data_IF_164269945225
#
_entry.id   IF_164269945225
#
_cell.length_a   1.000
_cell.length_b   1.000
_cell.length_c   1.000
_cell.angle_alpha   90.00
_cell.angle_beta   90.00
_cell.angle_gamma   90.00
#
_symmetry.space_group_name_H-M   'P 1'
#
loop_
_entity.id
_entity.type
_entity.pdbx_description
1 polymer ?
#
# COMPACT_ATOMS: atom_id res chain seq x y z
N UNK A 1 14.15 -38.31 22.03
CA UNK A 1 13.76 -36.48 22.77
C UNK A 1 14.50 -35.66 21.35
N UNK A 2 13.40 -34.93 21.30
CA UNK A 2 13.65 -34.03 19.98
C UNK A 2 13.75 -32.88 20.54
N UNK A 3 14.99 -32.35 20.75
CA UNK A 3 15.45 -30.92 21.35
C UNK A 3 14.91 -29.66 20.29
N UNK A 4 14.02 -29.11 20.59
CA UNK A 4 13.51 -27.56 19.49
C UNK A 4 14.37 -26.85 20.19
N UNK A 5 15.13 -26.46 18.77
CA UNK A 5 16.19 -25.19 18.57
C UNK A 5 15.42 -24.39 18.84
N UNK A 6 15.18 -23.51 19.52
CA UNK A 6 14.82 -22.15 20.27
C UNK A 6 15.86 -21.25 19.20
N UNK A 7 15.14 -20.60 17.79
CA UNK A 7 15.42 -19.57 17.47
C UNK A 7 15.52 -18.24 17.97
N UNK A 8 16.24 -17.70 18.40
CA UNK A 8 16.30 -16.29 19.28
C UNK A 8 16.67 -15.83 17.85
N UNK A 9 15.51 -15.27 16.89
CA UNK A 9 15.73 -14.40 16.11
C UNK A 9 16.41 -12.66 16.97
N UNK A 10 17.27 -12.34 16.57
CA UNK A 10 17.52 -10.71 17.41
C UNK A 10 16.43 -10.09 16.80
N UNK A 11 15.55 -9.22 17.38
CA UNK A 11 14.73 -8.16 16.74
C UNK A 11 15.28 -8.12 16.40
N UNK A 12 15.46 -7.20 14.95
CA UNK A 12 16.13 -6.35 13.83
C UNK A 12 15.28 -5.00 14.63
N UNK A 13 15.71 -4.31 15.07
CA UNK A 13 15.47 -2.58 15.53
C UNK A 13 14.40 -2.10 14.48
N UNK A 14 13.16 -2.27 14.39
CA UNK A 14 12.51 -1.30 13.48
C UNK A 14 13.10 0.25 13.46
N UNK A 15 13.06 0.75 12.44
CA UNK A 15 13.20 2.23 12.62
C UNK A 15 11.84 3.14 12.66
N UNK A 16 11.81 3.67 13.56
CA UNK A 16 10.82 4.83 13.40
C UNK A 16 10.38 5.48 12.48
N UNK A 17 9.22 5.26 11.48
CA UNK A 17 9.38 6.31 10.99
C UNK A 17 8.62 7.79 11.33
N UNK A 18 9.46 8.93 11.00
CA UNK A 18 8.98 10.13 11.65
C UNK A 18 7.33 9.99 11.30
N UNK A 19 6.55 10.68 12.30
CA UNK A 19 5.27 11.33 12.25
C UNK A 19 5.01 12.21 11.38
N UNK A 20 4.02 12.47 10.74
CA UNK A 20 3.16 13.66 9.85
C UNK A 20 2.56 14.58 10.68
N UNK A 21 3.01 15.70 10.12
CA UNK A 21 2.44 16.96 10.78
C UNK A 21 1.20 17.48 10.53
N UNK A 22 1.46 16.87 8.98
CA UNK A 22 -0.18 17.10 8.15
C UNK A 22 -0.63 16.17 7.74
N UNK A 23 -2.00 16.40 7.56
CA UNK A 23 -2.82 15.08 6.81
C UNK A 23 -2.20 14.97 5.40
N UNK A 24 -2.44 13.21 5.24
CA UNK A 24 -1.91 12.93 3.68
C UNK A 24 -0.70 13.63 3.40
N UNK A 25 0.41 13.96 4.02
CA UNK A 25 1.78 14.31 3.73
C UNK A 25 2.92 12.89 3.25
N UNK A 26 2.09 11.80 4.56
CA UNK A 26 2.60 10.63 3.89
C UNK A 26 1.86 9.26 4.39
N UNK A 27 1.60 9.05 3.64
CA UNK A 27 0.64 7.71 3.12
C UNK A 27 1.31 6.22 3.10
N UNK A 28 0.83 5.72 3.42
CA UNK A 28 1.50 4.16 3.06
C UNK A 28 -0.14 3.63 1.62
N UNK A 29 0.73 2.52 1.04
CA UNK A 29 0.15 1.78 0.03
C UNK A 29 0.40 0.10 -0.15
N UNK A 30 -1.04 -0.76 -0.60
CA UNK A 30 -1.11 -1.83 -0.39
C UNK A 30 -1.97 -2.07 -1.54
N UNK A 31 -1.93 -3.77 -1.55
CA UNK A 31 -2.62 -4.65 -2.94
C UNK A 31 -3.11 -5.47 -1.43
N UNK A 32 -4.76 -5.75 -1.32
CA UNK A 32 -5.45 -6.78 -1.15
C UNK A 32 -5.91 -7.63 -2.38
N UNK A 33 -5.32 -8.59 -2.61
CA UNK A 33 -5.71 -9.55 -4.26
C UNK A 33 -5.52 -10.88 -3.74
N UNK A 34 -6.63 -11.39 -5.09
CA UNK A 34 -6.89 -12.84 -4.89
C UNK A 34 -8.36 -12.74 -4.18
N UNK A 35 -9.12 -11.89 -4.51
CA UNK A 35 -10.53 -11.60 -4.21
C UNK A 35 -11.09 -12.05 -5.14
N UNK A 36 -12.29 -13.38 -4.36
CA UNK A 36 -13.46 -13.34 -5.57
C UNK A 36 -13.44 -12.00 -6.90
N UNK A 37 -14.31 -12.18 -8.28
CA UNK A 37 -14.30 -11.39 -8.88
C UNK A 37 -15.54 -10.70 -8.62
N UNK A 38 -15.42 -9.26 -8.60
CA UNK A 38 -17.35 -8.80 -8.99
C UNK A 38 -17.74 -8.94 -10.33
N UNK A 39 -19.17 -8.50 -10.08
CA UNK A 39 -19.95 -8.66 -12.03
C UNK A 39 -18.96 -7.43 -12.61
N UNK A 40 -18.29 -6.21 -11.92
CA UNK A 40 -17.69 -5.54 -12.76
C UNK A 40 -15.99 -5.97 -13.03
N UNK A 41 -15.87 -7.08 -13.05
CA UNK A 41 -15.03 -7.86 -13.19
C UNK A 41 -13.23 -6.94 -12.35
N UNK A 42 -13.75 -6.99 -10.85
CA UNK A 42 -12.38 -6.65 -10.22
C UNK A 42 -12.14 -7.62 -8.99
N UNK A 43 -10.71 -7.67 -9.15
CA UNK A 43 -10.18 -9.10 -8.20
C UNK A 43 -9.55 -8.53 -7.01
N UNK A 44 -9.14 -7.00 -6.40
CA UNK A 44 -8.46 -6.78 -5.62
C UNK A 44 -8.98 -5.49 -5.52
N UNK A 45 -8.06 -5.22 -4.34
CA UNK A 45 -8.53 -3.62 -3.80
C UNK A 45 -6.97 -3.24 -3.43
N UNK A 46 -6.93 -1.76 -4.20
CA UNK A 46 -6.00 -0.73 -3.36
C UNK A 46 -6.52 0.08 -2.27
N UNK A 47 -5.35 -0.05 -1.35
CA UNK A 47 -5.68 0.72 -0.16
C UNK A 47 -4.43 1.88 -0.05
N UNK A 48 -5.49 3.11 0.56
CA UNK A 48 -4.18 4.08 0.35
C UNK A 48 -4.89 4.78 1.59
N UNK A 49 -3.46 4.75 2.78
CA UNK A 49 -4.13 5.24 4.03
C UNK A 49 -3.27 6.72 4.50
N UNK A 50 -3.67 7.45 4.88
CA UNK A 50 -2.98 8.94 5.77
C UNK A 50 -2.46 7.96 7.02
N UNK A 51 -1.23 8.39 7.35
CA UNK A 51 -0.16 7.66 8.21
C UNK A 51 -0.84 8.42 9.52
N UNK A 52 -1.11 9.48 9.49
CA UNK A 52 -1.35 10.99 10.66
C UNK A 52 -2.76 10.50 10.41
N UNK A 53 -4.00 10.57 10.24
CA UNK A 53 -5.33 10.32 10.26
C UNK A 53 -5.68 8.87 10.54
N UNK A 54 -4.85 7.79 9.94
CA UNK A 54 -5.52 6.38 9.90
C UNK A 54 -6.59 6.65 9.17
N UNK A 55 -7.03 7.74 8.04
CA UNK A 55 -8.25 7.53 7.22
C UNK A 55 -7.38 6.92 5.62
N UNK A 56 -8.18 5.94 5.16
CA UNK A 56 -7.59 5.14 3.93
C UNK A 56 -9.10 5.52 3.22
N UNK A 57 -8.39 5.40 1.82
CA UNK A 57 -9.36 4.98 0.37
C UNK A 57 -8.99 3.46 0.25
N UNK A 58 -10.26 2.75 0.00
CA UNK A 58 -10.26 1.74 -0.85
C UNK A 58 -10.87 1.56 -2.09
N UNK A 59 -9.46 1.42 -3.06
CA UNK A 59 -10.37 1.35 -4.41
C UNK A 59 -10.18 0.17 -5.40
N UNK A 60 -11.23 -0.15 -5.80
CA UNK A 60 -11.51 -1.78 -6.61
C UNK A 60 -10.56 -1.25 -7.54
N UNK A 61 -9.28 -2.51 -8.05
CA UNK A 61 -8.80 -2.27 -8.77
C UNK A 61 -8.68 -4.03 -9.92
N UNK A 62 -8.14 -4.50 -10.53
CA UNK A 62 -7.66 -5.52 -11.16
C UNK A 62 -6.34 -6.01 -10.78
N UNK A 63 -5.74 -7.19 -10.86
CA UNK A 63 -4.33 -7.72 -10.75
C UNK A 63 -3.57 -7.20 -12.06
N UNK A 64 -4.30 -7.16 -12.68
CA UNK A 64 -3.67 -6.91 -14.52
C UNK A 64 -3.72 -5.68 -14.73
N UNK A 65 -3.91 -4.69 -13.91
CA UNK A 65 -4.13 -3.31 -14.08
C UNK A 65 -2.63 -2.69 -14.41
N UNK A 66 -2.25 -1.92 -15.92
CA UNK A 66 -1.08 -1.80 -16.08
C UNK A 66 -0.33 -0.12 -15.14
N UNK A 67 0.48 -0.22 -14.67
CA UNK A 67 0.84 0.55 -14.29
C UNK A 67 0.60 2.36 -14.83
N UNK A 68 0.46 2.86 -15.94
CA UNK A 68 -0.04 3.89 -16.04
C UNK A 68 -1.75 3.87 -15.55
N UNK A 69 -2.59 2.93 -15.90
CA UNK A 69 -3.61 2.91 -15.43
C UNK A 69 -3.95 3.22 -14.07
N UNK A 70 -2.89 2.27 -13.11
CA UNK A 70 -2.82 2.72 -11.86
C UNK A 70 -2.84 4.33 -11.01
N UNK A 71 -1.61 5.13 -11.87
CA UNK A 71 -1.02 5.98 -11.75
C UNK A 71 -2.27 7.22 -12.19
N UNK A 72 -3.11 7.07 -13.28
CA UNK A 72 -3.97 7.57 -13.20
C UNK A 72 -5.13 7.64 -12.32
N UNK A 73 -5.48 6.44 -12.04
CA UNK A 73 -6.52 6.49 -10.19
C UNK A 73 -6.26 7.11 -9.43
N UNK A 74 -5.24 6.68 -9.42
CA UNK A 74 -4.23 7.76 -7.96
C UNK A 74 -3.98 8.74 -8.22
N UNK A 75 -3.98 9.46 -8.83
CA UNK A 75 -4.56 11.50 -9.62
C UNK A 75 -5.45 11.39 -9.46
N UNK A 76 -6.59 10.61 -9.78
CA UNK A 76 -7.78 11.23 -9.92
C UNK A 76 -8.19 11.10 -8.40
N UNK A 77 -8.10 9.87 -7.41
CA UNK A 77 -8.79 9.87 -6.58
C UNK A 77 -8.28 9.95 -5.35
N UNK A 78 -6.59 10.67 -5.27
CA UNK A 78 -6.11 10.53 -4.15
C UNK A 78 -5.37 12.29 -4.67
N UNK A 79 -4.75 12.68 -5.40
CA UNK A 79 -3.86 13.42 -5.57
C UNK A 79 -4.90 15.10 -5.47
N UNK A 80 -5.88 14.72 -6.88
CA UNK A 80 -6.87 15.57 -6.84
C UNK A 80 -7.61 15.88 -5.38
N UNK A 81 -7.80 14.72 -4.31
CA UNK A 81 -8.32 15.48 -3.09
C UNK A 81 -8.04 15.75 -2.19
N UNK A 82 -6.43 15.61 -2.01
CA UNK A 82 -5.38 15.42 -0.75
C UNK A 82 -4.12 16.08 -1.45
N UNK A 83 -3.89 16.38 -1.86
CA UNK A 83 -2.48 17.08 -2.93
C UNK A 83 -1.62 15.55 -3.06
N UNK A 84 -0.42 16.43 -3.35
CA UNK A 84 0.60 15.23 -3.65
C UNK A 84 1.42 15.23 -2.43
N UNK A 85 1.76 13.65 -2.02
CA UNK A 85 2.05 13.18 -0.43
C UNK A 85 3.82 13.39 -0.58
N UNK A 86 4.39 13.41 0.26
CA UNK A 86 5.65 14.16 0.31
C UNK A 86 6.70 12.45 0.46
N UNK A 87 5.74 11.37 0.80
CA UNK A 87 6.23 10.15 0.78
C UNK A 87 5.04 8.82 0.67
N UNK A 88 5.32 7.54 0.06
CA UNK A 88 5.06 6.97 -0.32
C UNK A 88 5.79 6.04 0.39
N UNK A 89 4.94 4.90 0.95
CA UNK A 89 5.53 3.59 1.57
C UNK A 89 4.61 2.66 1.19
N UNK A 90 5.41 1.73 0.18
CA UNK A 90 4.55 0.52 -0.35
C UNK A 90 5.47 -0.48 0.38
N UNK A 91 4.89 -2.02 0.41
CA UNK A 91 5.40 -3.50 0.33
C UNK A 91 6.59 -3.34 -0.88
N UNK A 92 6.96 -4.26 -0.81
CA UNK A 92 8.18 -4.94 -2.44
C UNK A 92 7.20 -5.32 -3.36
N UNK A 93 5.75 -5.50 -3.20
CA UNK A 93 5.46 -5.99 -3.89
C UNK A 93 5.54 -5.50 -5.82
N UNK A 94 5.59 -6.30 -6.73
CA UNK A 94 5.60 -6.34 -8.14
C UNK A 94 5.19 -5.21 -8.54
N UNK A 95 3.78 -5.16 -8.42
CA UNK A 95 2.89 -4.02 -8.83
C UNK A 95 3.65 -2.27 -8.25
N UNK A 96 4.71 -2.22 -7.20
CA UNK A 96 5.55 -1.09 -6.71
C UNK A 96 6.93 -1.21 -7.58
N UNK A 97 7.38 -2.41 -7.77
CA UNK A 97 9.21 -2.44 -8.18
C UNK A 97 9.13 -2.87 -9.63
N UNK A 98 8.01 -3.18 -10.15
CA UNK A 98 8.08 -3.40 -11.71
C UNK A 98 9.17 -2.33 -12.27
N UNK A 99 10.31 -2.95 -13.04
CA UNK A 99 11.16 -1.91 -14.26
C UNK A 99 10.06 -1.07 -15.21
N UNK A 100 9.41 0.15 -15.39
CA UNK A 100 9.06 0.39 -16.62
C UNK A 100 9.39 0.42 -18.15
#
# INVERSE_FOLDING_TARGET
MDVKAEHQVSSRFLQPIMISERKWERVTMDFVSCLPVTPTKKDSIWVIMDRLTKSAHFIPVRIDYSHGRLAKLYLSKIVMLHEVPVFIISDHDLQFTSRF
#
